data_IF_631279063003
#
_entry.id   IF_631279063003
#
_cell.length_a   1.000
_cell.length_b   1.000
_cell.length_c   1.000
_cell.angle_alpha   90.00
_cell.angle_beta   90.00
_cell.angle_gamma   90.00
#
_symmetry.space_group_name_H-M   'P 1'
#
loop_
_entity.id
_entity.type
_entity.pdbx_description
1 polymer ?
#
# COMPACT_ATOMS: atom_id res chain seq x y z
N UNK A 1 -13.69 -6.93 18.87
CA UNK A 1 -12.81 -7.30 20.52
C UNK A 1 -12.17 -6.40 20.47
N UNK A 2 -12.07 -5.84 21.64
CA UNK A 2 -10.45 -4.91 21.31
C UNK A 2 -9.35 -5.70 21.97
N UNK A 3 -8.47 -5.57 21.17
CA UNK A 3 -7.00 -6.01 20.95
C UNK A 3 -6.47 -5.61 22.39
N UNK A 4 -5.87 -6.84 22.73
CA UNK A 4 -5.17 -6.33 23.83
C UNK A 4 -3.51 -5.93 23.61
N UNK A 5 -3.42 -4.78 24.50
CA UNK A 5 -2.13 -4.20 24.42
C UNK A 5 -0.97 -4.51 24.08
N UNK A 6 -0.87 -5.87 25.26
CA UNK A 6 -0.23 -6.42 25.29
C UNK A 6 0.20 -7.85 24.49
N UNK A 7 -0.64 -7.95 23.07
CA UNK A 7 -0.11 -9.06 22.34
C UNK A 7 1.23 -8.93 21.22
N UNK A 8 1.25 -7.79 20.93
CA UNK A 8 2.62 -7.94 19.29
C UNK A 8 3.72 -7.54 20.15
N UNK A 9 4.79 -8.41 19.91
CA UNK A 9 6.18 -8.38 20.62
C UNK A 9 7.03 -7.26 20.40
N UNK A 10 6.86 -7.01 18.22
CA UNK A 10 7.62 -6.68 17.69
C UNK A 10 7.12 -5.17 16.75
N UNK A 11 7.67 -3.88 16.35
CA UNK A 11 6.90 -3.11 15.67
C UNK A 11 7.93 -3.12 14.85
N UNK A 12 6.67 -3.07 13.38
CA UNK A 12 8.03 -3.07 12.37
C UNK A 12 7.40 -1.88 11.12
N UNK A 13 8.29 -0.87 11.02
CA UNK A 13 7.76 0.16 9.96
C UNK A 13 8.19 -0.14 8.32
N UNK A 14 7.47 0.24 7.35
CA UNK A 14 8.08 0.09 5.96
C UNK A 14 7.95 1.86 5.00
N UNK A 15 8.62 1.66 4.75
CA UNK A 15 8.64 2.47 3.67
C UNK A 15 8.60 2.21 2.68
N UNK A 16 7.86 2.36 1.33
CA UNK A 16 7.55 1.53 -0.01
C UNK A 16 7.77 2.86 -1.12
N UNK A 17 7.82 2.07 -1.91
CA UNK A 17 8.80 2.20 -3.44
C UNK A 17 7.51 1.93 -4.66
N UNK A 18 7.20 2.65 -5.18
CA UNK A 18 6.41 2.44 -6.51
C UNK A 18 7.27 2.63 -7.95
N UNK A 19 8.78 2.84 -7.67
CA UNK A 19 9.62 2.92 -8.56
C UNK A 19 9.81 1.93 -9.60
N UNK A 20 10.05 2.16 -10.67
CA UNK A 20 10.43 0.82 -11.70
C UNK A 20 11.88 1.02 -11.56
N UNK A 21 11.90 -0.68 -11.74
CA UNK A 21 13.49 -1.46 -11.55
C UNK A 21 13.19 -2.85 -10.46
N UNK A 22 14.65 -3.26 -10.44
CA UNK A 22 14.68 -4.53 -10.15
C UNK A 22 14.87 -4.21 -8.15
N UNK A 23 15.32 -2.88 -7.43
CA UNK A 23 16.02 -2.56 -6.71
C UNK A 23 14.82 -1.02 -6.34
N UNK A 24 14.86 -0.99 -4.97
CA UNK A 24 14.01 0.38 -4.67
C UNK A 24 14.67 1.07 -3.50
N UNK A 25 15.55 1.98 -3.83
CA UNK A 25 16.17 2.56 -2.84
C UNK A 25 14.84 3.41 -1.46
N UNK A 26 13.70 3.58 -1.77
CA UNK A 26 12.71 4.24 -1.05
C UNK A 26 12.31 2.77 -0.53
N UNK A 27 12.47 2.15 -0.51
CA UNK A 27 12.13 0.91 0.25
C UNK A 27 13.45 0.45 1.40
N UNK A 28 12.89 1.25 2.60
CA UNK A 28 13.51 0.62 3.73
C UNK A 28 12.97 0.02 5.00
N UNK A 29 12.97 -0.69 6.08
CA UNK A 29 12.63 -1.63 6.89
C UNK A 29 13.10 -1.15 8.49
N UNK A 30 12.20 -0.63 8.82
CA UNK A 30 12.99 -0.47 10.38
C UNK A 30 12.17 -1.23 11.69
N UNK A 31 12.73 -1.79 12.35
CA UNK A 31 11.66 -2.82 13.37
C UNK A 31 12.54 -2.44 14.90
N UNK A 32 11.43 -2.35 16.15
CA UNK A 32 11.94 -2.84 17.47
C UNK A 32 11.10 -3.71 18.51
N UNK A 33 11.74 -3.57 19.37
CA UNK A 33 10.80 -4.45 20.28
C UNK A 33 10.01 -4.01 21.01
N UNK A 34 9.23 -4.44 21.70
CA UNK A 34 8.65 -3.86 23.19
C UNK A 34 10.11 -3.30 23.99
N UNK A 35 9.67 -2.09 24.35
CA UNK A 35 10.34 -0.76 25.43
C UNK A 35 10.82 0.79 24.94
N UNK A 36 11.71 0.84 25.43
CA UNK A 36 12.26 2.10 24.46
C UNK A 36 13.62 2.48 24.23
N UNK A 37 13.65 0.90 23.83
CA UNK A 37 15.11 0.58 22.45
C UNK A 37 14.97 1.47 21.18
N UNK A 38 15.51 2.00 20.84
CA UNK A 38 15.91 2.56 19.49
C UNK A 38 15.50 1.56 17.86
N UNK A 39 14.30 1.91 17.15
CA UNK A 39 14.07 0.86 16.16
C UNK A 39 15.41 1.13 15.27
N UNK A 40 16.11 -0.65 15.19
CA UNK A 40 16.99 -0.62 13.94
C UNK A 40 16.58 -1.37 12.44
N UNK A 41 17.54 -0.22 11.88
CA UNK A 41 17.32 -0.90 10.31
C UNK A 41 17.47 -2.18 9.47
N UNK A 42 16.94 -2.78 9.05
CA UNK A 42 16.79 -4.12 8.17
C UNK A 42 17.52 -4.33 7.10
N UNK A 43 18.89 -4.92 7.61
CA UNK A 43 19.50 -5.12 5.59
C UNK A 43 19.00 -6.23 5.28
N UNK A 44 18.94 -5.25 3.62
CA UNK A 44 18.69 -6.66 2.96
C UNK A 44 19.89 -6.41 1.88
N UNK A 45 19.96 -7.69 1.50
CA UNK A 45 21.76 -8.26 1.03
C UNK A 45 21.39 -7.78 -0.74
N UNK A 46 22.59 -6.64 -1.07
CA UNK A 46 22.25 -5.51 -2.48
C UNK A 46 20.89 -4.60 -2.17
N UNK A 47 20.18 -3.96 -0.99
CA UNK A 47 19.70 -3.22 -1.13
C UNK A 47 17.67 -3.84 -1.38
N UNK A 48 16.76 -2.71 -0.99
CA UNK A 48 15.36 -3.68 -0.72
C UNK A 48 15.02 -3.63 -2.55
N UNK A 49 14.23 -5.03 -2.35
CA UNK A 49 13.58 -5.00 -4.08
C UNK A 49 12.24 -5.37 -3.16
N UNK A 50 11.02 -5.48 -3.84
CA UNK A 50 9.75 -5.77 -3.41
C UNK A 50 9.34 -6.89 -2.83
N UNK A 51 10.13 -7.90 -3.88
CA UNK A 51 10.01 -9.38 -3.74
C UNK A 51 10.98 -9.73 -2.62
N UNK A 52 11.95 -8.81 -2.18
CA UNK A 52 12.36 -9.30 -0.82
C UNK A 52 11.74 -8.85 0.37
N UNK A 53 11.45 -7.69 -0.11
CA UNK A 53 10.25 -6.97 0.78
C UNK A 53 8.94 -8.09 1.48
N UNK A 54 8.37 -9.05 0.31
CA UNK A 54 7.52 -9.99 0.30
C UNK A 54 7.98 -11.31 0.91
N UNK A 55 9.31 -11.85 0.76
CA UNK A 55 9.76 -12.89 1.58
C UNK A 55 9.84 -12.37 3.04
N UNK A 56 10.26 -11.46 3.28
CA UNK A 56 10.85 -10.90 4.71
C UNK A 56 9.48 -10.71 5.88
N UNK A 57 8.28 -10.54 4.93
CA UNK A 57 7.01 -10.11 5.42
C UNK A 57 6.45 -11.78 5.67
N UNK A 58 6.98 -12.31 4.51
CA UNK A 58 6.07 -13.57 4.54
C UNK A 58 6.92 -14.64 5.94
N UNK A 59 8.09 -14.63 5.92
CA UNK A 59 9.26 -15.97 6.06
C UNK A 59 10.13 -15.47 6.99
N UNK A 60 10.50 -13.82 6.94
CA UNK A 60 11.40 -13.89 8.06
C UNK A 60 11.58 -12.83 8.72
N UNK A 61 10.21 -12.12 8.76
CA UNK A 61 9.55 -11.09 10.41
C UNK A 61 9.92 -11.75 11.58
N UNK A 62 10.16 -11.56 12.57
CA UNK A 62 9.69 -11.84 14.01
C UNK A 62 8.43 -11.99 14.06
N UNK A 63 7.93 -13.08 14.89
CA UNK A 63 6.96 -13.74 15.41
C UNK A 63 6.09 -12.23 16.11
N UNK A 64 4.51 -12.71 15.97
CA UNK A 64 3.51 -11.47 16.85
C UNK A 64 4.28 -9.76 16.18
N UNK A 65 4.60 -9.81 14.90
CA UNK A 65 4.97 -8.33 14.37
C UNK A 65 3.71 -7.36 13.81
N UNK A 66 3.49 -6.40 14.12
CA UNK A 66 3.00 -5.46 14.02
C UNK A 66 3.66 -4.62 12.77
N UNK A 67 3.07 -5.09 11.72
CA UNK A 67 3.87 -4.26 10.74
C UNK A 67 3.00 -3.15 9.83
N UNK A 68 3.34 -1.64 10.15
CA UNK A 68 2.72 -1.04 9.22
C UNK A 68 3.69 -0.32 8.13
N UNK A 69 2.95 -0.39 6.89
CA UNK A 69 3.26 0.00 5.57
C UNK A 69 2.79 1.60 4.99
N UNK A 70 4.00 1.74 4.57
CA UNK A 70 3.64 3.53 4.35
C UNK A 70 3.09 3.67 2.86
N UNK A 71 1.80 2.48 2.77
CA UNK A 71 1.67 2.83 1.32
C UNK A 71 -0.25 2.59 1.28
N UNK A 72 -1.17 3.07 0.14
CA UNK A 72 -2.13 2.60 0.02
C UNK A 72 -2.57 1.17 -0.13
N UNK A 73 -3.45 0.34 0.26
CA UNK A 73 -4.01 -1.24 0.02
C UNK A 73 -5.03 -0.68 -0.49
N UNK A 74 -5.54 0.25 -1.04
CA UNK A 74 -6.97 0.08 -1.78
C UNK A 74 -7.14 1.76 -2.49
N UNK A 75 -7.69 1.58 -3.58
CA UNK A 75 -8.53 2.68 -4.34
C UNK A 75 -9.78 3.67 -4.17
N UNK A 76 -9.74 5.14 -3.89
CA UNK A 76 -11.75 5.29 -4.22
C UNK A 76 -12.15 4.24 -4.89
N UNK A 77 -13.32 3.91 -3.62
CA UNK A 77 -14.63 3.19 -4.04
C UNK A 77 -15.85 3.91 -3.27
N UNK A 78 -15.91 3.89 -2.56
CA UNK A 78 -17.31 4.89 -1.61
C UNK A 78 -18.11 5.65 -1.84
N UNK A 79 -17.21 6.82 -2.36
CA UNK A 79 -17.74 7.69 -3.05
C UNK A 79 -18.62 7.87 -4.47
N UNK A 80 -18.23 6.42 -4.95
CA UNK A 80 -18.79 5.97 -6.57
C UNK A 80 -19.56 4.83 -6.62
N UNK A 81 -19.38 3.86 -5.06
CA UNK A 81 -19.47 2.76 -5.24
C UNK A 81 -18.55 1.78 -6.55
N UNK A 82 -17.50 1.96 -6.53
CA UNK A 82 -16.96 1.24 -7.71
C UNK A 82 -15.39 2.16 -7.57
N UNK A 83 -14.24 1.13 -8.45
CA UNK A 83 -13.22 1.91 -8.22
C UNK A 83 -13.22 2.67 -9.67
N UNK A 84 -13.97 2.01 -10.64
CA UNK A 84 -13.13 2.40 -12.35
C UNK A 84 -15.03 2.42 -12.70
N UNK A 85 -15.44 3.51 -12.03
CA UNK A 85 -17.19 3.99 -12.90
C UNK A 85 -17.36 3.41 -13.85
N UNK A 86 -18.03 3.11 -14.46
CA UNK A 86 -18.47 2.58 -15.64
C UNK A 86 -17.73 1.50 -16.46
N UNK A 87 -16.85 0.92 -15.81
CA UNK A 87 -16.40 -0.35 -16.63
C UNK A 87 -16.63 -1.97 -15.89
N UNK A 88 -17.15 -2.04 -16.67
CA UNK A 88 -18.01 -3.40 -16.20
C UNK A 88 -17.45 -4.77 -15.38
N UNK A 89 -15.79 -5.01 -15.34
CA UNK A 89 -15.12 -5.70 -14.83
C UNK A 89 -14.62 -4.67 -13.92
N UNK A 90 -15.08 -3.54 -13.25
CA UNK A 90 -14.32 -3.17 -12.14
C UNK A 90 -14.85 -3.86 -10.94
N UNK A 91 -13.90 -3.87 -10.29
CA UNK A 91 -13.77 -5.16 -8.96
C UNK A 91 -14.48 -4.46 -8.04
N UNK A 92 -15.41 -5.85 -7.42
CA UNK A 92 -16.52 -4.90 -6.44
C UNK A 92 -15.88 -5.05 -5.06
N UNK A 93 -14.23 -5.41 -4.60
CA UNK A 93 -13.74 -5.06 -3.41
C UNK A 93 -12.03 -5.36 -3.69
N UNK A 94 -11.81 -4.39 -2.57
CA UNK A 94 -10.47 -4.57 -2.35
C UNK A 94 -9.36 -5.80 -2.84
N UNK A 95 -10.06 -6.75 -2.24
CA UNK A 95 -9.21 -8.39 -3.08
C UNK A 95 -9.58 -8.73 -4.56
N UNK A 96 -10.29 -8.08 -4.88
CA UNK A 96 -11.10 -8.30 -6.32
C UNK A 96 -10.08 -7.07 -7.07
N UNK A 97 -9.53 -5.80 -6.56
CA UNK A 97 -9.19 -5.39 -6.63
C UNK A 97 -7.56 -5.38 -7.02
N UNK A 98 -6.91 -6.45 -5.72
CA UNK A 98 -5.62 -6.69 -6.04
C UNK A 98 -5.39 -8.05 -6.78
N UNK A 99 -6.46 -8.75 -6.75
CA UNK A 99 -5.99 -9.68 -8.07
C UNK A 99 -6.39 -9.31 -9.62
N UNK A 100 -7.13 -8.39 -9.58
CA UNK A 100 -7.20 -7.59 -11.34
C UNK A 100 -5.85 -6.92 -11.57
N UNK A 101 -5.25 -6.34 -10.60
CA UNK A 101 -3.78 -5.54 -10.47
C UNK A 101 -2.96 -6.68 -11.19
N UNK A 102 -2.92 -7.76 -10.39
CA UNK A 102 -1.96 -8.99 -10.30
C UNK A 102 -2.26 -9.47 -11.68
N UNK A 103 -3.30 -9.46 -12.26
CA UNK A 103 -3.48 -10.16 -13.11
C UNK A 103 -3.22 -9.45 -14.70
N UNK A 104 -3.59 -8.39 -14.49
CA UNK A 104 -2.89 -7.16 -15.43
C UNK A 104 -1.40 -7.25 -15.49
N UNK A 105 -0.89 -7.06 -14.58
CA UNK A 105 0.70 -7.06 -14.03
C UNK A 105 1.67 -8.48 -14.37
N UNK A 106 1.00 -9.34 -14.67
CA UNK A 106 1.03 -10.93 -14.44
C UNK A 106 2.83 -10.82 -14.93
N UNK A 107 3.15 -10.27 -16.70
CA UNK A 107 4.29 -10.01 -16.74
C UNK A 107 5.57 -9.10 -16.85
N UNK A 108 4.74 -8.04 -15.68
CA UNK A 108 6.05 -7.45 -15.32
C UNK A 108 6.29 -7.34 -14.45
N UNK A 109 7.56 -7.05 -14.98
CA UNK A 109 9.28 -7.49 -13.80
C UNK A 109 8.72 -6.91 -11.91
N UNK A 110 10.09 -7.90 -11.68
CA UNK A 110 9.99 -6.94 -10.31
C UNK A 110 8.88 -6.21 -9.15
N UNK A 111 8.05 -7.16 -9.76
CA UNK A 111 6.20 -6.50 -9.12
C UNK A 111 5.92 -4.95 -9.17
N UNK A 112 6.22 -4.59 -10.53
CA UNK A 112 6.04 -3.51 -11.01
C UNK A 112 4.43 -2.80 -11.62
N UNK A 113 4.06 -2.22 -11.46
CA UNK A 113 2.35 -1.97 -12.13
C UNK A 113 2.05 -1.31 -13.19
N UNK A 114 3.03 -1.43 -14.55
CA UNK A 114 3.23 -0.57 -15.63
C UNK A 114 2.52 -0.64 -16.61
N UNK A 115 1.94 -2.05 -16.75
CA UNK A 115 0.66 -2.77 -17.56
C UNK A 115 -0.27 -2.21 -17.02
N UNK A 116 -0.93 -2.41 -15.77
CA UNK A 116 -1.91 -1.64 -15.03
C UNK A 116 -2.48 0.23 -15.39
N UNK A 117 -1.07 0.14 -15.13
CA UNK A 117 -1.04 1.95 -15.23
C UNK A 117 -1.43 2.27 -16.69
N UNK A 118 -1.02 1.38 -17.19
CA UNK A 118 -1.58 1.71 -19.38
C UNK A 118 -2.31 1.18 -19.63
N UNK A 119 -3.41 0.15 -18.94
CA UNK A 119 -4.59 -0.66 -18.76
C UNK A 119 -5.72 0.46 -19.66
N UNK A 120 -6.39 0.24 -21.09
CA UNK A 120 -6.85 0.74 -21.36
C UNK A 120 -8.43 1.80 -20.51
N UNK A 121 -8.94 1.00 -19.99
CA UNK A 121 -10.33 1.30 -18.65
C UNK A 121 -9.25 2.29 -18.08
N UNK A 122 -8.60 1.19 -16.56
CA UNK A 122 -8.39 2.10 -15.64
C UNK A 122 -7.43 3.44 -15.98
N UNK A 123 -6.40 3.47 -17.19
CA UNK A 123 -6.12 4.67 -17.83
C UNK A 123 -6.76 5.94 -17.64
N UNK A 124 -8.42 5.49 -18.12
CA UNK A 124 -9.11 6.90 -17.99
C UNK A 124 -9.56 7.50 -16.95
N UNK A 125 -8.99 6.71 -15.53
CA UNK A 125 -9.54 7.45 -14.05
C UNK A 125 -7.95 7.71 -13.69
N UNK A 126 -7.35 7.61 -14.02
CA UNK A 126 -5.44 8.07 -13.37
C UNK A 126 -4.93 9.35 -14.03
N UNK A 127 -3.98 9.94 -13.36
CA UNK A 127 -3.58 10.65 -13.86
C UNK A 127 -2.06 10.27 -13.67
N UNK A 128 -1.30 10.53 -15.07
CA UNK A 128 0.05 9.88 -15.60
C UNK A 128 0.93 11.16 -15.82
N UNK A 129 2.66 10.38 -15.73
CA UNK A 129 3.15 10.99 -16.65
C UNK A 129 3.41 11.45 -17.42
N UNK A 130 3.86 12.76 -18.21
CA UNK A 130 3.65 13.55 -19.55
C UNK A 130 2.80 13.99 -19.98
N UNK A 131 2.00 14.73 -18.59
CA UNK A 131 0.35 15.28 -19.04
C UNK A 131 -0.60 14.41 -19.22
N UNK A 132 -0.45 13.31 -19.43
CA UNK A 132 -1.41 12.08 -19.49
C UNK A 132 -2.22 11.92 -18.35
N UNK A 133 -3.36 12.40 -18.75
CA UNK A 133 -4.83 12.59 -17.54
C UNK A 133 -5.76 11.87 -18.23
N UNK A 134 -6.52 10.97 -17.62
CA UNK A 134 -7.45 10.25 -17.88
C UNK A 134 -8.90 11.27 -17.70
N UNK A 135 -9.96 11.10 -18.99
CA UNK A 135 -11.15 11.86 -18.64
C UNK A 135 -11.94 12.06 -17.67
N UNK A 136 -11.46 10.99 -16.92
CA UNK A 136 -12.37 10.52 -15.35
C UNK A 136 -11.71 11.09 -14.57
N UNK A 137 -10.60 11.63 -14.45
CA UNK A 137 -9.77 12.21 -13.83
C UNK A 137 -9.84 13.80 -13.38
N UNK A 138 -10.77 14.28 -12.07
CA UNK A 138 -11.05 15.67 -12.08
C UNK A 138 -10.09 16.05 -10.75
N UNK A 139 -10.02 17.07 -11.12
CA UNK A 139 -9.40 17.83 -9.30
C UNK A 139 -7.91 17.53 -9.32
N UNK A 140 -7.88 16.92 -8.05
CA UNK A 140 -6.86 16.30 -7.91
C UNK A 140 -7.15 14.95 -7.55
N UNK A 141 -8.00 13.98 -8.28
CA UNK A 141 -8.82 12.97 -7.96
C UNK A 141 -9.31 12.67 -6.74
N UNK A 142 -10.42 11.18 -6.95
CA UNK A 142 -11.15 10.78 -5.86
C UNK A 142 -10.25 10.07 -4.81
N UNK A 143 -10.62 10.73 -3.65
CA UNK A 143 -10.19 10.17 -2.38
C UNK A 143 -10.95 8.93 -1.53
N UNK A 144 -9.98 8.01 -0.91
CA UNK A 144 -10.76 7.11 0.32
C UNK A 144 -11.15 7.67 1.50
N UNK A 145 -12.20 7.01 2.43
CA UNK A 145 -12.47 7.54 3.48
C UNK A 145 -11.50 8.10 4.52
N UNK A 146 -10.03 7.33 4.29
CA UNK A 146 -9.08 7.62 5.31
C UNK A 146 -8.42 8.82 4.75
N UNK A 147 -8.28 9.24 3.42
CA UNK A 147 -7.53 10.38 3.37
C UNK A 147 -8.46 11.60 3.48
N UNK A 148 -9.74 11.57 2.98
CA UNK A 148 -10.93 12.46 3.35
C UNK A 148 -10.35 12.74 5.29
N UNK A 149 -10.60 11.45 5.49
CA UNK A 149 -10.40 12.08 7.48
C UNK A 149 -8.66 12.59 7.67
N UNK A 150 -8.25 12.35 6.77
CA UNK A 150 -6.96 13.13 7.02
C UNK A 150 -6.98 14.59 6.43
N UNK A 151 -7.89 15.12 5.27
CA UNK A 151 -8.01 16.15 4.98
C UNK A 151 -9.10 16.95 6.08
N UNK A 152 -9.96 16.66 6.64
CA UNK A 152 -10.29 17.41 8.10
C UNK A 152 -9.63 17.65 8.68
N UNK A 153 -8.34 17.10 8.86
CA UNK A 153 -7.45 17.40 9.99
C UNK A 153 -6.45 18.33 10.23
N UNK A 154 -6.99 19.08 8.48
CA UNK A 154 -5.93 19.89 7.76
C UNK A 154 -4.86 19.15 7.32
N UNK A 155 -4.85 18.33 7.02
CA UNK A 155 -3.34 17.57 6.41
C UNK A 155 -4.15 18.15 4.53
N UNK A 156 -2.97 17.97 3.61
CA UNK A 156 -3.42 17.77 1.96
C UNK A 156 -2.92 16.32 1.54
N UNK A 157 -3.86 15.74 1.73
CA UNK A 157 -4.21 14.22 1.19
C UNK A 157 -3.69 14.23 -0.46
N UNK A 158 -2.90 12.81 -0.76
CA UNK A 158 -3.10 12.58 -2.48
C UNK A 158 -3.88 11.50 -2.87
N UNK A 159 -4.77 11.79 -3.83
CA UNK A 159 -5.41 10.87 -4.54
C UNK A 159 -4.47 9.56 -4.74
N UNK A 160 -4.81 8.23 -4.86
CA UNK A 160 -4.24 7.13 -5.02
C UNK A 160 -4.27 6.87 -6.51
N UNK A 161 -5.13 7.41 -7.31
CA UNK A 161 -5.12 7.24 -8.82
C UNK A 161 -4.23 8.42 -9.41
N UNK A 162 -3.99 9.52 -8.47
CA UNK A 162 -2.79 9.95 -8.90
C UNK A 162 -1.51 9.83 -9.00
N UNK A 163 -0.92 9.60 -9.93
CA UNK A 163 0.59 8.99 -10.37
C UNK A 163 1.48 9.25 -10.94
N UNK A 164 1.70 11.27 -10.75
CA UNK A 164 2.65 11.84 -10.48
C UNK A 164 2.98 13.05 -9.84
N UNK A 165 4.19 13.49 -9.77
CA UNK A 165 4.71 14.41 -8.78
C UNK A 165 5.76 13.56 -7.56
N UNK A 166 6.08 14.34 -6.56
CA UNK A 166 6.88 13.84 -5.81
C UNK A 166 6.41 12.87 -4.72
N UNK A 167 4.96 13.25 -4.79
CA UNK A 167 4.65 11.93 -4.09
C UNK A 167 4.01 10.72 -4.73
N UNK A 168 4.15 10.06 -5.73
CA UNK A 168 3.37 8.91 -6.74
C UNK A 168 2.85 8.36 -5.82
N UNK A 169 1.62 8.29 -4.79
CA UNK A 169 1.30 7.20 -3.74
C UNK A 169 0.71 6.46 -4.22
N UNK A 170 0.10 6.69 -5.91
CA UNK A 170 -0.93 5.84 -6.48
C UNK A 170 0.46 4.76 -7.12
N UNK A 171 1.40 4.88 -7.59
CA UNK A 171 2.19 4.20 -8.15
C UNK A 171 2.44 2.91 -6.86
N UNK A 172 3.02 3.80 -5.70
CA UNK A 172 3.53 3.02 -4.37
C UNK A 172 2.31 2.06 -4.15
N UNK A 173 0.86 2.21 -3.92
CA UNK A 173 0.11 1.54 -3.67
C UNK A 173 -0.08 0.54 -4.52
N UNK A 174 -0.41 0.78 -6.16
CA UNK A 174 -0.10 0.02 -7.08
C UNK A 174 0.68 -1.39 -6.57
N UNK A 175 1.43 -0.97 -6.44
CA UNK A 175 2.92 -2.48 -6.54
C UNK A 175 2.75 -2.58 -5.30
N UNK A 176 2.25 -2.34 -3.87
CA UNK A 176 2.00 -2.82 -2.96
C UNK A 176 1.01 -3.95 -2.83
N UNK A 177 -0.25 -3.57 -3.78
CA UNK A 177 -1.42 -4.43 -3.59
C UNK A 177 -0.82 -5.65 -4.68
N UNK A 178 -0.04 -5.97 -5.33
CA UNK A 178 0.46 -7.02 -6.07
C UNK A 178 1.30 -7.93 -5.45
N UNK A 179 1.89 -7.05 -3.47
CA UNK A 179 2.38 -7.88 -2.38
C UNK A 179 1.65 -8.58 -1.58
N UNK A 180 0.68 -7.38 -1.26
CA UNK A 180 -0.46 -7.82 -0.31
C UNK A 180 -1.37 -8.96 -0.85
N UNK A 181 -1.56 -8.84 -2.57
CA UNK A 181 -2.56 -10.21 -2.66
C UNK A 181 -1.46 -11.56 -2.69
N UNK A 182 0.06 -11.25 -3.10
CA UNK A 182 0.44 -12.90 -2.26
C UNK A 182 0.99 -13.10 -1.53
N UNK A 183 0.34 -11.88 -0.32
CA UNK A 183 0.58 -12.25 1.25
C UNK A 183 -0.86 -12.79 1.65
N UNK A 184 -1.90 -12.67 0.91
CA UNK A 184 -3.32 -12.69 1.38
C UNK A 184 -2.95 -14.60 1.58
N UNK A 185 -3.75 -14.64 2.73
CA UNK A 185 -3.77 -15.81 3.73
C UNK A 185 -2.96 -16.54 4.29
N UNK A 186 -1.59 -15.75 4.06
CA UNK A 186 -0.15 -15.96 4.84
C UNK A 186 -0.19 -15.25 6.02
N UNK A 187 -0.43 -14.02 5.70
CA UNK A 187 -0.13 -12.70 6.97
C UNK A 187 -1.56 -11.94 6.85
N UNK A 188 -2.42 -11.87 8.02
CA UNK A 188 -3.71 -11.16 8.02
C UNK A 188 -3.19 -9.14 7.70
N UNK A 189 -4.10 -8.92 6.96
CA UNK A 189 -3.94 -7.22 6.64
C UNK A 189 -5.30 -6.53 7.03
N UNK A 190 -5.31 -6.17 7.91
CA UNK A 190 -6.30 -5.13 8.49
C UNK A 190 -6.50 -4.09 7.95
N UNK A 191 -7.60 -3.06 7.69
CA UNK A 191 -8.95 -3.93 7.26
C UNK A 191 -9.95 -4.75 6.69
N UNK A 192 -9.03 -5.99 5.88
CA UNK A 192 -9.79 -6.75 5.07
C UNK A 192 -9.59 -8.02 5.45
N UNK A 193 -8.87 -8.11 6.22
CA UNK A 193 -8.90 -9.63 7.64
C UNK A 193 -9.31 -9.00 8.66
N UNK A 194 -9.70 -9.90 9.60
CA UNK A 194 -10.20 -9.98 10.92
C UNK A 194 -8.72 -10.41 11.67
N UNK A 195 -8.46 -9.12 12.99
CA UNK A 195 -7.49 -9.28 13.68
C UNK A 195 -7.07 -10.30 14.21
N UNK A 196 -6.16 -11.03 13.95
CA UNK A 196 -5.65 -12.65 14.40
C UNK A 196 -5.52 -12.44 16.19
N UNK A 197 -5.53 -13.42 16.70
CA UNK A 197 -5.40 -13.59 18.23
C UNK A 197 -4.04 -13.70 18.21
N UNK A 198 -3.08 -14.69 17.44
CA UNK A 198 -2.03 -14.60 18.16
C UNK A 198 -1.07 -14.26 16.13
N UNK A 199 0.40 -14.16 15.97
CA UNK A 199 0.98 -13.98 15.05
C UNK A 199 0.74 -12.16 14.93
N UNK A 200 1.55 -12.13 13.42
CA UNK A 200 1.81 -10.64 13.02
C UNK A 200 0.18 -9.85 12.38
N UNK A 201 0.20 -9.34 12.07
CA UNK A 201 -0.73 -8.11 11.32
C UNK A 201 -0.14 -6.84 10.52
N UNK A 202 -0.79 -7.07 9.07
CA UNK A 202 -0.16 -5.70 8.21
C UNK A 202 -1.70 -4.49 8.57
N UNK A 203 -0.68 -3.68 8.58
CA UNK A 203 -1.54 -2.44 8.89
C UNK A 203 -1.02 -1.12 7.15
N UNK A 204 -2.01 0.30 7.25
CA UNK A 204 -1.64 0.83 6.37
C UNK A 204 -1.34 1.95 7.76
N UNK A 205 -0.08 2.65 7.29
CA UNK A 205 0.47 3.84 8.42
C UNK A 205 0.05 5.24 7.52
N UNK A 206 0.04 6.12 8.24
CA UNK A 206 0.18 7.78 7.54
C UNK A 206 0.85 8.40 8.71
N UNK A 207 2.66 8.57 7.87
CA UNK A 207 3.84 8.91 8.75
C UNK A 207 3.43 10.48 9.01
N UNK A 208 2.56 11.26 8.34
CA UNK A 208 2.30 12.84 8.83
C UNK A 208 1.54 12.47 10.35
N UNK A 209 0.89 11.92 10.28
CA UNK A 209 -0.02 11.99 11.09
C UNK A 209 0.97 11.26 12.67
N UNK A 210 1.30 10.35 12.68
CA UNK A 210 2.67 10.13 13.85
C UNK A 210 3.23 11.27 13.81
N UNK A 211 4.16 12.15 12.92
CA UNK A 211 5.16 12.77 12.86
C UNK A 211 4.64 14.40 13.39
N UNK A 212 3.30 14.50 13.56
CA UNK A 212 2.79 15.61 14.45
C UNK A 212 2.03 15.35 15.78
N UNK A 213 1.94 14.03 15.92
CA UNK A 213 1.68 13.88 17.32
C UNK A 213 2.97 13.45 17.95
N UNK A 214 4.03 13.47 18.10
CA UNK A 214 5.21 13.95 19.00
C UNK A 214 5.46 15.14 19.02
#
# INVERSE_FOLDING_TARGET
MAIAPDRFSHFAAIDWSGAVGPRQSGIAVAICARGSAAPTLVAAEGGWSRTAALDWLANAMPPDTLVGLDLGPSLPFIDQDAFFPGWAESPADARALWALVERICATDPHLEASSFVDHDEVARHLRRHGGRKGEFFEGSGRLRVTEEAQRRQGLSPTSNLNLVGAAQVGKSSLTGMRVLHRLAGHVPIWPFDPVPSQGPLIVEIYTTIAARAC
#
